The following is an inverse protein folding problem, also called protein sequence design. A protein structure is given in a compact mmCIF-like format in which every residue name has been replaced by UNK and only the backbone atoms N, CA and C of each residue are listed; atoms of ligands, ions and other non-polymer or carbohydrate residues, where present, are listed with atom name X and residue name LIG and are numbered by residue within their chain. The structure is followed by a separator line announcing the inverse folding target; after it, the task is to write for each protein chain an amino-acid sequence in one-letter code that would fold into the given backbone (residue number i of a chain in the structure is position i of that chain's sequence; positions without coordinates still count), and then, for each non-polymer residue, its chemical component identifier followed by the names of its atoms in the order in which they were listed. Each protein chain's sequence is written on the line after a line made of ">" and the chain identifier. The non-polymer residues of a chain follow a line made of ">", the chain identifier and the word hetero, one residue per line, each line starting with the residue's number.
data_IF_628738942085
#
_entry.id   IF_628738942085
#
_cell.length_a   1.000
_cell.length_b   1.000
_cell.length_c   1.000
_cell.angle_alpha   90.00
_cell.angle_beta   90.00
_cell.angle_gamma   90.00
#
_symmetry.space_group_name_H-M   'P 1'
#
loop_
_entity.id
_entity.type
_entity.pdbx_description
1 polymer ?
#
# COMPACT_ATOMS: atom_id res chain seq x y z
N UNK A 1 18.70 1.36 -15.63
CA UNK A 1 19.07 2.36 -14.01
C UNK A 1 18.10 2.74 -13.38
N UNK A 2 17.46 2.96 -13.22
CA UNK A 2 16.73 2.40 -11.87
C UNK A 2 16.28 1.69 -10.88
N UNK A 3 17.16 0.27 -11.61
CA UNK A 3 16.89 -1.48 -11.08
C UNK A 3 17.90 -1.46 -10.46
N UNK A 4 18.77 -0.59 -9.95
CA UNK A 4 19.83 -0.88 -8.70
C UNK A 4 20.34 0.28 -8.17
N UNK A 5 19.07 0.77 -7.33
CA UNK A 5 19.54 2.20 -6.15
C UNK A 5 19.25 1.15 -5.28
N UNK A 6 21.18 1.48 -4.73
CA UNK A 6 21.21 0.52 -3.65
C UNK A 6 20.57 0.86 -2.38
N UNK A 7 19.66 1.99 -1.88
CA UNK A 7 19.28 3.13 -1.33
C UNK A 7 18.03 2.12 -0.50
N UNK A 8 16.87 1.59 -1.67
CA UNK A 8 15.58 1.13 -0.95
C UNK A 8 15.16 0.25 -2.12
N UNK A 9 15.36 -0.69 -1.56
CA UNK A 9 15.01 -1.67 -2.80
C UNK A 9 13.13 -2.13 -2.51
N UNK A 10 12.63 -1.82 -3.78
CA UNK A 10 11.31 -2.54 -4.13
C UNK A 10 10.83 -3.36 -3.89
N UNK A 11 11.03 -4.25 -2.65
CA UNK A 11 10.55 -5.68 -2.06
C UNK A 11 8.98 -5.58 -1.58
N UNK A 12 8.41 -6.20 -1.95
CA UNK A 12 6.93 -6.85 -1.89
C UNK A 12 7.29 -8.01 -0.59
N UNK A 13 6.63 -7.75 0.72
CA UNK A 13 6.62 -8.72 1.63
C UNK A 13 5.48 -9.29 1.75
N UNK A 14 5.59 -10.63 2.28
CA UNK A 14 4.07 -11.78 2.36
C UNK A 14 3.04 -11.22 2.81
N UNK A 15 1.99 -11.48 2.78
CA UNK A 15 0.99 -11.10 3.99
C UNK A 15 1.34 -10.84 5.59
N UNK A 16 0.85 -9.51 6.08
CA UNK A 16 0.80 -9.96 7.48
C UNK A 16 2.71 -9.69 7.98
N UNK A 17 3.65 -9.18 7.14
CA UNK A 17 4.73 -8.90 7.50
C UNK A 17 4.75 -7.57 8.37
N UNK A 18 5.44 -7.38 9.06
CA UNK A 18 5.79 -6.24 10.11
C UNK A 18 6.27 -5.43 9.21
N UNK A 19 6.42 -4.43 9.56
CA UNK A 19 7.74 -2.67 9.27
C UNK A 19 8.97 -3.39 9.04
N UNK A 20 9.21 -2.98 7.79
CA UNK A 20 10.35 -3.75 7.03
C UNK A 20 12.12 -3.76 8.20
N UNK A 21 12.30 -2.54 8.84
CA UNK A 21 13.21 -2.70 10.22
C UNK A 21 13.02 -3.67 10.90
N UNK A 22 11.71 -4.32 11.32
CA UNK A 22 11.20 -5.46 12.49
C UNK A 22 11.13 -6.78 11.86
N UNK A 23 10.74 -6.45 10.60
CA UNK A 23 10.49 -7.73 9.63
C UNK A 23 12.11 -8.33 9.61
N UNK A 24 13.28 -7.79 9.72
CA UNK A 24 14.38 -7.99 9.18
C UNK A 24 14.99 -8.24 10.45
N UNK A 25 14.35 -7.80 11.21
CA UNK A 25 15.22 -8.57 13.23
C UNK A 25 14.66 -9.53 13.45
N UNK A 26 13.22 -9.73 13.52
CA UNK A 26 12.85 -11.24 13.61
C UNK A 26 12.62 -12.51 12.31
N UNK A 27 12.78 -12.29 11.21
CA UNK A 27 13.08 -13.32 10.22
C UNK A 27 14.07 -13.65 10.16
N UNK A 28 13.94 -15.16 10.99
CA UNK A 28 15.30 -16.15 10.65
C UNK A 28 15.50 -17.03 9.69
N UNK A 29 14.81 -16.44 8.51
CA UNK A 29 15.08 -17.05 7.26
C UNK A 29 14.36 -18.65 7.17
N UNK A 30 14.09 -19.00 7.90
CA UNK A 30 13.46 -20.50 7.52
C UNK A 30 12.94 -21.05 6.59
N UNK A 31 12.74 -20.40 5.99
CA UNK A 31 12.21 -20.89 4.39
C UNK A 31 10.72 -21.06 4.60
N UNK A 32 9.81 -21.52 6.09
CA UNK A 32 8.58 -21.69 6.04
C UNK A 32 7.34 -21.32 5.13
N UNK A 33 7.67 -20.03 5.13
CA UNK A 33 6.07 -19.44 4.59
C UNK A 33 6.29 -19.31 2.69
N UNK A 34 7.27 -19.74 2.38
CA UNK A 34 8.01 -20.04 0.71
C UNK A 34 7.47 -21.62 0.86
N UNK A 35 7.88 -22.26 1.46
CA UNK A 35 6.89 -23.85 0.87
C UNK A 35 5.21 -23.63 1.54
N UNK A 36 4.89 -23.32 2.29
CA UNK A 36 3.62 -23.04 2.96
C UNK A 36 2.46 -22.41 1.61
N UNK A 37 3.29 -21.49 0.63
CA UNK A 37 2.30 -20.92 -0.26
C UNK A 37 1.84 -22.01 -1.54
N UNK A 38 0.68 -22.24 -1.50
CA UNK A 38 0.35 -22.89 -2.74
C UNK A 38 0.11 -22.66 -4.13
N UNK A 39 1.13 -21.34 -4.38
CA UNK A 39 0.91 -20.42 -5.60
C UNK A 39 2.46 -20.57 -5.95
N UNK A 40 3.76 -20.88 -4.65
CA UNK A 40 5.20 -20.63 -4.98
C UNK A 40 5.13 -19.01 -5.57
N UNK A 41 4.36 -18.16 -4.98
CA UNK A 41 4.32 -16.79 -5.37
C UNK A 41 5.63 -15.92 -4.25
N UNK A 42 5.87 -16.90 -3.19
CA UNK A 42 6.95 -16.47 -2.99
C UNK A 42 8.70 -17.10 -2.38
N UNK A 43 9.52 -16.02 -3.12
CA UNK A 43 10.74 -16.64 -3.12
C UNK A 43 11.61 -15.91 -2.41
N UNK A 44 12.66 -16.77 -1.82
CA UNK A 44 13.89 -16.38 -1.03
C UNK A 44 14.79 -15.42 -1.66
N UNK A 45 15.38 -14.43 -1.14
CA UNK A 45 16.23 -13.82 -2.11
C UNK A 45 17.43 -14.64 -1.65
N UNK A 46 18.72 -14.58 -3.07
CA UNK A 46 19.54 -15.44 -3.26
C UNK A 46 20.59 -14.26 -2.72
N UNK A 47 22.06 -14.96 -2.74
CA UNK A 47 23.16 -14.48 -3.20
C UNK A 47 23.20 -13.62 -4.41
N UNK A 48 23.60 -12.34 -4.04
CA UNK A 48 23.93 -11.04 -4.99
C UNK A 48 22.21 -10.75 -5.38
N UNK A 49 21.11 -10.51 -4.56
CA UNK A 49 20.30 -10.05 -4.90
C UNK A 49 20.62 -8.43 -4.26
N UNK A 50 19.55 -7.24 -4.72
CA UNK A 50 19.66 -6.41 -3.94
C UNK A 50 18.89 -6.21 -3.13
N UNK A 51 18.63 -7.16 -2.50
CA UNK A 51 17.47 -7.77 -1.14
C UNK A 51 17.86 -8.15 -0.26
N UNK A 52 17.52 -8.29 1.23
CA UNK A 52 18.31 -8.98 2.26
C UNK A 52 18.03 -10.64 2.13
N UNK A 53 19.32 -11.03 2.06
CA UNK A 53 19.50 -12.18 1.80
C UNK A 53 18.91 -13.44 2.93
N UNK A 54 17.96 -14.36 2.25
CA UNK A 54 17.45 -15.60 2.58
C UNK A 54 16.06 -14.54 3.17
N UNK A 55 15.36 -13.71 2.92
CA UNK A 55 14.24 -13.12 3.23
C UNK A 55 13.00 -13.42 2.44
N UNK A 56 11.27 -13.19 2.30
CA UNK A 56 11.09 -13.92 1.41
C UNK A 56 10.49 -12.78 0.62
N UNK A 57 10.08 -12.31 -0.73
CA UNK A 57 9.54 -12.00 -1.46
C UNK A 57 8.99 -12.02 -2.10
N UNK A 58 8.23 -11.60 -2.81
CA UNK A 58 7.18 -11.89 -4.75
C UNK A 58 7.43 -10.41 -5.53
N UNK A 59 7.32 -11.23 -6.81
CA UNK A 59 7.04 -10.40 -7.90
C UNK A 59 5.87 -10.66 -8.77
N UNK A 60 4.80 -8.67 -8.44
CA UNK A 60 3.49 -9.03 -9.01
C UNK A 60 3.47 -9.51 -10.27
N UNK A 61 4.27 -8.92 -11.31
CA UNK A 61 4.19 -8.93 -12.61
C UNK A 61 4.41 -10.65 -12.92
N UNK A 62 5.47 -11.22 -12.34
CA UNK A 62 5.94 -12.62 -12.56
C UNK A 62 4.62 -13.88 -11.86
N UNK A 63 4.72 -13.57 -10.33
CA UNK A 63 3.74 -14.85 -9.72
C UNK A 63 3.00 -13.65 -8.64
N UNK A 64 1.34 -13.13 -8.60
CA UNK A 64 1.42 -12.42 -7.47
C UNK A 64 0.41 -13.12 -6.73
N UNK A 65 0.64 -12.40 -5.20
CA UNK A 65 -0.46 -13.34 -4.41
C UNK A 65 -1.94 -13.49 -4.68
N UNK A 66 -2.41 -14.51 -4.82
CA UNK A 66 -3.90 -14.96 -4.96
C UNK A 66 -4.72 -15.21 -4.04
N UNK A 67 -4.36 -14.39 -2.54
CA UNK A 67 -4.87 -13.80 -1.21
C UNK A 67 -5.86 -15.17 -0.87
N UNK A 68 -5.00 -16.22 -0.37
CA UNK A 68 -5.98 -17.21 0.06
C UNK A 68 -6.51 -16.97 1.38
N UNK A 69 -8.04 -17.28 1.42
CA UNK A 69 -8.51 -17.13 3.13
C UNK A 69 -7.91 -17.76 3.93
N UNK A 70 -7.22 -18.96 3.54
CA UNK A 70 -6.15 -19.35 5.06
C UNK A 70 -5.25 -18.87 5.38
N UNK A 71 -4.34 -18.08 4.50
CA UNK A 71 -3.52 -17.10 4.95
C UNK A 71 -2.23 -18.31 5.14
N UNK A 72 -2.05 -19.35 4.79
CA UNK A 72 -0.94 -20.63 5.30
C UNK A 72 0.65 -20.17 5.37
N UNK A 73 0.97 -18.99 4.70
CA UNK A 73 2.17 -18.72 4.92
C UNK A 73 1.95 -17.74 6.05
N UNK A 74 1.45 -17.15 6.61
CA UNK A 74 1.37 -16.40 8.39
C UNK A 74 1.93 -17.17 9.37
N UNK A 75 0.52 -18.06 9.56
CA UNK A 75 0.52 -19.20 10.75
C UNK A 75 1.98 -19.65 11.08
N UNK A 76 2.47 -20.37 9.82
CA UNK A 76 3.30 -21.02 9.68
C UNK A 76 5.13 -20.31 10.28
N UNK A 77 5.02 -18.94 10.85
CA UNK A 77 5.88 -18.22 10.78
C UNK A 77 6.58 -18.43 12.54
N UNK A 78 7.79 -19.01 12.80
CA UNK A 78 7.83 -19.43 14.47
C UNK A 78 8.24 -18.33 15.04
N UNK A 79 8.86 -17.01 14.28
CA UNK A 79 9.23 -15.78 15.08
C UNK A 79 7.49 -14.79 15.20
N UNK A 80 7.06 -14.91 14.68
CA UNK A 80 6.31 -13.84 14.71
C UNK A 80 6.74 -12.46 13.44
N UNK A 81 7.35 -12.86 12.20
CA UNK A 81 7.93 -11.86 11.65
C UNK A 81 6.70 -11.43 10.94
N UNK A 82 5.67 -12.33 10.61
CA UNK A 82 4.76 -11.93 9.86
C UNK A 82 3.42 -12.80 11.04
N UNK A 83 2.91 -11.20 11.27
CA UNK A 83 1.81 -11.01 12.21
C UNK A 83 0.59 -11.11 11.83
N UNK A 84 -0.21 -12.52 12.27
CA UNK A 84 -1.28 -13.33 12.56
C UNK A 84 -2.54 -11.98 12.96
N UNK A 85 -1.69 -10.80 13.69
CA UNK A 85 -2.76 -10.04 14.30
C UNK A 85 -3.19 -9.35 13.34
N UNK A 86 -2.44 -8.59 12.29
CA UNK A 86 -2.43 -7.67 11.53
C UNK A 86 -3.46 -8.19 10.28
N UNK A 87 -3.55 -9.46 10.10
CA UNK A 87 -4.33 -10.44 9.18
C UNK A 87 -5.35 -11.29 10.19
N UNK A 88 -6.14 -10.45 11.35
CA UNK A 88 -7.01 -11.27 11.86
C UNK A 88 -7.69 -9.98 12.11
N UNK A 89 -9.09 -10.76 12.18
CA UNK A 89 -10.48 -10.32 12.44
C UNK A 89 -10.81 -11.32 14.29
N UNK A 90 -11.52 -10.30 14.92
CA UNK A 90 -12.32 -11.19 15.84
C UNK A 90 -13.69 -10.94 16.14
N UNK A 91 -14.04 -11.96 15.12
CA UNK A 91 -15.49 -11.85 15.34
C UNK A 91 -15.95 -13.16 16.48
N UNK A 92 -16.93 -12.65 17.41
CA UNK A 92 -18.16 -13.14 18.13
C UNK A 92 -17.26 -14.31 18.91
N UNK A 93 -15.61 -14.01 19.32
CA UNK A 93 -14.62 -14.53 20.86
C UNK A 93 -14.15 -15.25 19.95
N UNK A 94 -13.93 -15.80 18.58
CA UNK A 94 -13.30 -16.52 17.48
C UNK A 94 -11.87 -15.52 16.95
N UNK A 95 -10.68 -16.11 16.79
CA UNK A 95 -9.87 -15.55 15.96
C UNK A 95 -9.90 -15.95 14.42
N UNK A 96 -10.66 -15.07 13.63
CA UNK A 96 -10.48 -15.15 12.17
C UNK A 96 -9.80 -14.86 10.98
N UNK A 97 -8.71 -15.18 10.19
CA UNK A 97 -7.93 -14.71 9.43
C UNK A 97 -8.72 -14.02 8.16
N UNK A 98 -8.34 -12.72 8.15
CA UNK A 98 -8.74 -11.99 7.34
C UNK A 98 -7.62 -11.67 6.37
N UNK A 99 -7.93 -11.99 4.96
CA UNK A 99 -6.83 -11.63 4.04
C UNK A 99 -6.94 -9.83 3.45
N UNK A 100 -8.43 -9.78 3.77
CA UNK A 100 -8.57 -8.45 3.19
C UNK A 100 -7.67 -6.87 3.89
N UNK A 101 -7.36 -7.65 5.12
CA UNK A 101 -6.66 -6.48 6.10
C UNK A 101 -4.64 -6.59 5.96
N UNK A 102 -4.38 -7.66 4.85
CA UNK A 102 -3.11 -7.79 4.79
C UNK A 102 -2.38 -6.34 3.76
N UNK A 103 -1.34 -5.87 4.36
CA UNK A 103 -0.38 -4.66 4.14
C UNK A 103 0.63 -5.07 3.44
N UNK A 104 0.58 -5.85 1.91
CA UNK A 104 2.05 -6.13 1.42
C UNK A 104 2.59 -4.87 0.81
N UNK A 105 1.68 -3.90 0.33
CA UNK A 105 2.13 -2.45 -1.14
C UNK A 105 0.74 -1.91 -1.38
N UNK A 106 1.16 -0.88 -2.14
CA UNK A 106 -0.06 -0.40 -2.58
C UNK A 106 -0.11 -0.09 -4.33
N UNK A 107 -0.85 -0.28 -5.12
CA UNK A 107 -0.94 -0.14 -6.61
C UNK A 107 -1.36 1.30 -6.89
N UNK A 108 -0.24 1.19 -7.66
CA UNK A 108 0.13 2.71 -8.05
C UNK A 108 0.27 3.10 -9.64
N UNK A 109 -0.98 3.47 -10.33
CA UNK A 109 -1.42 4.02 -11.79
C UNK A 109 -0.66 5.22 -12.60
N UNK A 110 0.32 4.70 -13.45
CA UNK A 110 0.84 5.67 -14.15
C UNK A 110 -0.47 6.00 -15.54
N UNK A 111 -0.97 7.05 -15.55
CA UNK A 111 -1.78 7.84 -16.37
C UNK A 111 -1.33 7.71 -17.69
N UNK A 112 -0.20 8.04 -17.81
CA UNK A 112 0.21 8.31 -19.07
C UNK A 112 0.31 7.26 -19.89
N UNK A 113 0.79 6.25 -19.21
CA UNK A 113 1.35 4.80 -19.95
C UNK A 113 -0.19 3.57 -20.29
N UNK A 114 -1.25 3.92 -18.54
CA UNK A 114 -2.47 3.51 -19.22
C UNK A 114 -3.15 3.65 -20.37
N UNK A 115 -3.68 2.41 -20.81
CA UNK A 115 -4.46 2.74 -21.96
C UNK A 115 -6.09 3.28 -21.83
N UNK A 116 -6.61 2.79 -20.78
CA UNK A 116 -7.86 3.62 -20.16
C UNK A 116 -7.29 4.88 -20.47
N UNK A 117 -6.87 5.83 -20.04
CA UNK A 117 -6.72 7.17 -19.78
C UNK A 117 -6.57 7.74 -21.39
N UNK A 118 -6.07 6.50 -22.11
CA UNK A 118 -5.92 7.23 -23.82
C UNK A 118 -7.71 6.86 -24.45
N UNK A 119 -8.48 6.56 -23.84
CA UNK A 119 -9.74 6.94 -24.21
C UNK A 119 -10.11 4.69 -24.69
N UNK A 120 -9.57 3.41 -24.51
CA UNK A 120 -9.81 2.37 -24.58
C UNK A 120 -10.20 1.84 -23.73
N UNK A 121 -11.60 0.95 -23.47
CA UNK A 121 -12.33 0.44 -22.98
C UNK A 121 -11.61 -0.56 -22.05
N UNK A 122 -10.64 -0.69 -21.22
CA UNK A 122 -9.36 -0.86 -20.43
C UNK A 122 -10.14 -1.59 -18.86
N UNK A 123 -10.82 -2.32 -18.61
CA UNK A 123 -11.01 -2.45 -17.43
C UNK A 123 -10.15 -4.23 -16.45
N UNK A 124 -8.65 -4.33 -16.57
CA UNK A 124 -8.50 -5.43 -16.52
C UNK A 124 -8.18 -5.69 -15.32
N UNK A 125 -7.57 -4.38 -14.90
CA UNK A 125 -6.91 -4.63 -13.47
C UNK A 125 -8.34 -4.43 -12.55
N UNK A 126 -9.37 -3.85 -13.13
CA UNK A 126 -10.41 -4.02 -11.86
C UNK A 126 -11.00 -5.27 -12.06
N UNK A 127 -11.24 -6.13 -13.61
CA UNK A 127 -11.63 -7.40 -13.24
C UNK A 127 -10.56 -8.07 -12.30
N UNK A 128 -9.26 -7.77 -11.89
CA UNK A 128 -8.57 -9.03 -11.43
C UNK A 128 -8.66 -8.94 -9.97
N UNK A 129 -8.83 -7.87 -9.87
CA UNK A 129 -9.08 -7.94 -8.37
C UNK A 129 -9.80 -8.36 -7.50
N UNK A 130 -9.23 -9.07 -6.13
CA UNK A 130 -10.27 -10.09 -5.41
C UNK A 130 -11.06 -8.88 -4.76
N UNK A 131 -10.77 -7.83 -4.69
CA UNK A 131 -11.77 -6.85 -3.09
C UNK A 131 -11.94 -5.46 -4.46
N UNK A 132 -13.12 -6.22 -5.58
CA UNK A 132 -13.55 -4.86 -6.57
C UNK A 132 -14.40 -4.12 -5.87
N UNK A 133 -14.70 -2.94 -6.68
CA UNK A 133 -15.21 -1.68 -6.15
C UNK A 133 -14.86 -1.02 -4.69
N UNK A 134 -13.96 -1.50 -3.84
CA UNK A 134 -13.51 -1.12 -2.54
C UNK A 134 -12.10 -1.09 -2.96
N UNK A 135 -10.99 -1.72 -3.50
CA UNK A 135 -9.43 -1.59 -3.62
C UNK A 135 -9.40 -0.52 -5.05
N UNK A 136 -10.22 -1.03 -5.68
CA UNK A 136 -10.24 -0.33 -7.61
C UNK A 136 -11.54 -0.13 -7.78
N UNK A 137 -12.26 1.26 -7.91
CA UNK A 137 -12.98 1.58 -8.73
C UNK A 137 -12.80 1.94 -10.07
N UNK A 138 -13.95 1.83 -10.89
CA UNK A 138 -13.61 3.08 -12.55
C UNK A 138 -14.47 3.97 -12.39
N UNK A 139 -14.19 5.01 -12.07
CA UNK A 139 -14.80 6.50 -12.39
C UNK A 139 -14.67 6.50 -14.15
N UNK A 140 -16.20 7.17 -14.76
CA UNK A 140 -16.53 7.08 -15.77
C UNK A 140 -16.48 8.97 -15.80
N UNK A 141 -15.19 8.96 -16.47
CA UNK A 141 -15.34 10.54 -17.33
C UNK A 141 -15.64 10.62 -18.34
N UNK A 142 -16.21 11.59 -19.08
CA UNK A 142 -16.60 11.85 -20.18
C UNK A 142 -15.54 12.46 -21.32
N UNK A 143 -15.17 11.80 -22.32
CA UNK A 143 -13.82 11.82 -23.42
C UNK A 143 -14.38 13.51 -24.42
N UNK A 144 -14.13 14.20 -23.97
CA UNK A 144 -14.32 15.24 -24.51
C UNK A 144 -13.18 15.81 -25.95
N UNK A 145 -12.10 14.63 -26.41
CA UNK A 145 -11.75 14.47 -27.53
C UNK A 145 -12.75 14.20 -28.92
N UNK A 146 -13.15 13.04 -28.23
CA UNK A 146 -14.54 11.94 -29.69
C UNK A 146 -15.44 12.30 -29.14
N UNK A 147 -16.09 12.78 -28.24
CA UNK A 147 -17.55 12.69 -27.52
C UNK A 147 -17.89 11.16 -27.84
N UNK A 148 -17.89 10.57 -28.10
CA UNK A 148 -18.53 8.74 -27.94
C UNK A 148 -18.42 7.81 -26.79
N UNK A 149 -17.13 8.00 -26.62
CA UNK A 149 -17.13 6.77 -25.63
C UNK A 149 -16.26 7.64 -23.80
N UNK A 150 -16.96 7.34 -22.52
CA UNK A 150 -16.13 7.75 -21.61
C UNK A 150 -15.10 6.88 -21.31
N UNK A 151 -13.85 7.47 -20.74
CA UNK A 151 -13.04 7.08 -19.90
C UNK A 151 -13.49 5.89 -18.96
N UNK A 152 -12.57 5.27 -18.99
CA UNK A 152 -12.86 4.17 -17.17
C UNK A 152 -11.68 4.23 -16.69
N UNK A 153 -11.79 5.24 -16.23
CA UNK A 153 -10.10 5.56 -15.81
C UNK A 153 -10.19 4.61 -13.55
N UNK A 154 -9.38 3.69 -14.06
CA UNK A 154 -9.24 2.81 -12.27
C UNK A 154 -8.68 3.87 -11.54
N UNK A 155 -9.30 3.66 -10.20
CA UNK A 155 -8.66 4.80 -8.80
C UNK A 155 -8.51 3.52 -8.24
N UNK A 156 -7.46 3.47 -7.51
CA UNK A 156 -7.17 3.02 -6.78
C UNK A 156 -7.22 3.44 -5.00
N UNK A 157 -7.69 2.49 -4.17
CA UNK A 157 -7.72 3.12 -3.00
C UNK A 157 -6.37 2.77 -2.04
N UNK A 158 -5.80 3.63 -1.25
CA UNK A 158 -4.81 3.14 -0.57
C UNK A 158 -5.12 2.89 0.61
N UNK A 159 -6.21 2.96 1.28
CA UNK A 159 -7.12 2.40 2.35
C UNK A 159 -7.40 0.72 2.38
N UNK A 160 -7.97 0.22 1.29
CA UNK A 160 -8.71 -1.06 1.00
C UNK A 160 -7.28 -1.60 0.24
N UNK A 161 -6.69 -1.58 -0.48
CA UNK A 161 -5.14 -2.00 -1.36
C UNK A 161 -4.43 -2.97 -0.02
N UNK A 162 -4.43 -4.22 -0.73
CA UNK A 162 -3.66 -4.93 0.10
C UNK A 162 -2.24 -5.27 -0.93
N UNK A 163 -2.33 -4.81 -1.93
CA UNK A 163 -0.76 -4.84 -2.54
C UNK A 163 -0.61 -6.42 -3.49
N UNK A 164 -1.91 -7.01 -3.28
CA UNK A 164 -1.52 -8.25 -3.75
C UNK A 164 -0.78 -8.81 -5.31
N UNK A 165 -0.70 -7.61 -6.36
CA UNK A 165 -0.05 -7.37 -7.42
C UNK A 165 -1.16 -8.25 -8.57
N UNK A 166 -1.98 -8.97 -8.43
CA UNK A 166 -2.65 -9.44 -9.44
C UNK A 166 -3.25 -8.09 -10.88
N UNK A 167 -3.68 -7.04 -10.02
CA UNK A 167 -3.94 -6.12 -10.94
C UNK A 167 -2.43 -6.25 -12.12
N UNK A 168 -1.29 -6.06 -11.21
CA UNK A 168 -0.35 -5.53 -12.11
C UNK A 168 0.03 -6.66 -13.29
N UNK A 169 -0.48 -8.18 -12.42
CA UNK A 169 0.06 -8.97 -13.87
C UNK A 169 -1.20 -8.84 -14.78
N UNK A 170 -2.14 -8.91 -14.69
CA UNK A 170 -3.10 -8.74 -15.76
C UNK A 170 -3.52 -7.40 -16.10
N UNK A 171 -2.43 -6.17 -16.33
CA UNK A 171 -2.33 -5.61 -17.03
C UNK A 171 -1.60 -5.70 -18.40
N UNK A 172 -2.11 -5.60 -19.45
CA UNK A 172 -1.77 -5.77 -20.72
C UNK A 172 -0.81 -5.29 -21.23
N UNK A 173 -0.55 -3.86 -20.95
CA UNK A 173 0.64 -3.09 -21.41
C UNK A 173 2.21 -4.20 -21.10
N UNK A 174 2.95 -3.78 -22.11
CA UNK A 174 4.45 -4.37 -22.18
C UNK A 174 5.08 -4.10 -20.95
N UNK A 175 4.89 -3.09 -20.36
CA UNK A 175 5.55 -2.46 -19.02
C UNK A 175 3.93 -2.14 -18.10
N UNK A 176 4.08 -3.05 -17.27
CA UNK A 176 2.77 -2.58 -16.26
C UNK A 176 2.36 -1.03 -16.09
N UNK A 177 1.12 -0.53 -16.36
CA UNK A 177 1.25 0.98 -16.34
C UNK A 177 0.31 0.66 -15.20
N UNK A 178 -0.27 -0.23 -14.30
CA UNK A 178 -0.26 -0.49 -12.59
C UNK A 178 1.01 -0.86 -12.22
N UNK A 179 1.68 -0.60 -11.14
CA UNK A 179 2.72 -1.10 -10.51
C UNK A 179 1.97 -1.05 -8.59
N UNK A 180 2.77 -2.58 -8.42
CA UNK A 180 2.73 -2.59 -6.28
C UNK A 180 3.80 -1.63 -6.35
N UNK A 181 3.60 -0.94 -5.23
CA UNK A 181 4.95 -0.28 -4.66
C UNK A 181 4.98 -0.77 -3.03
N UNK A 182 6.15 -0.93 -2.28
CA UNK A 182 5.72 -0.77 -1.03
C UNK A 182 5.33 0.70 -0.20
N UNK A 183 4.19 0.84 0.46
CA UNK A 183 3.76 1.73 1.24
C UNK A 183 4.52 2.96 1.51
N UNK A 184 5.49 2.86 2.51
CA UNK A 184 6.57 3.15 2.34
C UNK A 184 7.20 4.42 1.06
N UNK A 185 6.75 4.01 0.04
CA UNK A 185 7.27 5.04 -1.37
C UNK A 185 5.95 5.57 -2.02
N UNK A 186 4.96 4.73 -2.25
CA UNK A 186 3.67 4.77 -2.84
C UNK A 186 3.03 5.95 -1.91
N UNK A 187 2.85 6.04 -0.47
CA UNK A 187 2.10 7.06 -0.07
C UNK A 187 3.25 8.34 0.69
N UNK A 188 2.62 9.13 0.44
CA UNK A 188 3.21 10.42 1.63
C UNK A 188 3.19 10.57 3.10
N UNK A 189 3.42 11.59 4.06
CA UNK A 189 3.64 11.53 4.92
C UNK A 189 2.79 13.40 5.57
N UNK A 190 1.46 13.02 5.75
CA UNK A 190 0.93 14.56 5.82
C UNK A 190 1.90 15.45 7.29
N UNK A 191 2.58 14.91 7.78
CA UNK A 191 3.18 15.81 8.83
C UNK A 191 2.80 16.14 9.85
N UNK A 192 2.74 16.13 11.07
CA UNK A 192 2.16 16.81 12.58
C UNK A 192 1.47 18.29 12.17
N UNK A 193 1.73 18.94 11.28
CA UNK A 193 1.49 20.42 11.25
C UNK A 193 0.21 20.61 10.43
N UNK A 194 -0.33 19.94 9.83
CA UNK A 194 -2.04 19.47 8.88
C UNK A 194 -2.81 18.63 9.85
N UNK A 195 -4.01 19.08 9.79
CA UNK A 195 -5.03 18.35 10.43
C UNK A 195 -6.25 17.85 9.83
N UNK A 196 -6.81 17.23 9.65
CA UNK A 196 -8.15 16.79 8.96
C UNK A 196 -8.95 17.38 10.13
N UNK A 197 -9.45 18.81 10.32
CA UNK A 197 -10.63 19.03 11.51
C UNK A 197 -11.73 18.53 11.12
N UNK A 198 -12.26 17.80 10.34
CA UNK A 198 -13.70 17.11 10.67
C UNK A 198 -13.01 15.72 10.78
N UNK A 199 -11.72 15.34 10.57
CA UNK A 199 -11.43 13.33 11.78
C UNK A 199 -11.15 13.74 13.20
N UNK A 200 -12.05 13.13 13.93
CA UNK A 200 -11.62 13.12 15.40
C UNK A 200 -10.15 12.17 15.40
N UNK A 201 -9.65 11.51 14.58
CA UNK A 201 -8.73 10.50 15.30
C UNK A 201 -7.79 10.95 14.40
N UNK A 202 -7.52 12.09 13.45
CA UNK A 202 -6.77 12.54 13.31
C UNK A 202 -6.51 14.43 14.14
N UNK A 203 -7.22 14.65 14.68
CA UNK A 203 -6.69 15.75 16.17
C UNK A 203 -6.18 15.35 17.35
N UNK A 204 -6.32 13.93 17.51
CA UNK A 204 -5.14 13.09 18.21
C UNK A 204 -3.57 13.18 17.99
N UNK A 205 -3.86 13.08 16.62
CA UNK A 205 -2.11 13.16 16.35
C UNK A 205 -1.35 13.86 16.95
N UNK A 206 -1.87 15.04 16.89
CA UNK A 206 -1.21 16.41 17.39
C UNK A 206 -1.04 16.12 18.60
N UNK A 207 -2.30 15.74 19.47
CA UNK A 207 -1.79 15.76 21.23
C UNK A 207 0.06 15.30 21.19
N UNK A 208 0.35 14.30 20.58
CA UNK A 208 1.37 13.29 21.25
C UNK A 208 2.77 14.24 20.29
N UNK A 209 2.11 15.26 19.56
CA UNK A 209 3.25 15.76 18.82
C UNK A 209 3.66 16.99 20.16
N UNK A 210 5.16 17.16 20.50
CA UNK A 210 5.76 17.97 21.11
C UNK A 210 6.05 19.04 20.29
N UNK A 211 5.67 20.48 20.21
CA UNK A 211 5.86 21.66 19.06
C UNK A 211 6.78 21.90 19.63
N UNK A 212 8.12 21.88 19.48
CA UNK A 212 9.40 22.12 19.43
C UNK A 212 10.08 23.52 18.98
N UNK A 213 9.11 23.95 18.71
CA UNK A 213 9.36 25.65 17.80
C UNK A 213 9.42 26.87 18.46
N UNK A 214 10.35 26.82 19.29
CA UNK A 214 10.85 27.88 20.00
C UNK A 214 11.08 29.23 19.02
N UNK A 215 10.53 30.06 18.29
CA UNK A 215 11.02 31.35 17.32
C UNK A 215 10.70 32.31 18.70
N UNK A 216 11.07 32.86 19.19
CA UNK A 216 10.74 34.42 20.16
C UNK A 216 10.48 35.20 19.20
N UNK A 217 9.65 35.38 18.75
CA UNK A 217 9.28 37.15 18.17
C UNK A 217 7.62 37.36 18.64
N UNK A 218 7.31 38.54 18.50
CA UNK A 218 6.12 39.15 18.64
C UNK A 218 4.95 38.77 17.92
N UNK A 219 5.51 37.95 16.71
CA UNK A 219 4.15 37.46 15.91
C UNK A 219 4.13 36.36 16.32
N UNK A 220 4.88 35.34 17.01
CA UNK A 220 4.96 33.96 16.90
C UNK A 220 4.11 33.89 18.89
N UNK A 221 3.26 34.59 19.16
CA UNK A 221 2.93 34.60 21.06
C UNK A 221 1.99 33.26 20.58
N UNK A 222 1.59 33.49 19.37
CA UNK A 222 0.02 32.45 19.45
C UNK A 222 1.68 30.58 18.86
N UNK A 223 1.14 29.59 19.13
CA UNK A 223 1.51 28.50 18.75
C UNK A 223 1.72 28.25 17.30
N UNK A 224 2.21 27.48 16.30
CA UNK A 224 2.13 27.60 14.71
C UNK A 224 1.20 26.49 14.89
N UNK A 225 0.67 25.74 14.92
CA UNK A 225 -0.54 24.83 15.33
C UNK A 225 -1.67 25.43 15.42
N UNK A 226 -2.24 26.36 16.42
CA UNK A 226 -2.88 27.45 16.59
C UNK A 226 -3.25 28.36 15.73
N UNK A 227 -2.25 29.07 14.94
CA UNK A 227 -2.40 29.87 13.63
C UNK A 227 -2.92 29.40 12.44
N UNK A 228 -2.61 28.47 12.06
CA UNK A 228 -3.09 27.49 11.21
C UNK A 228 -3.71 26.70 10.92
N UNK A 229 -4.36 26.69 12.00
CA UNK A 229 -5.66 25.72 12.06
C UNK A 229 -6.95 26.41 12.72
N UNK A 230 -7.18 27.66 12.50
CA UNK A 230 -7.82 28.39 13.00
C UNK A 230 -8.66 29.27 11.34
N UNK A 231 -9.87 27.99 11.67
CA UNK A 231 -10.80 28.85 10.35
C UNK A 231 -11.54 29.94 11.04
N UNK A 232 -10.89 31.20 11.72
CA UNK A 232 -11.80 32.22 11.70
C UNK A 232 -11.17 33.80 10.78
N UNK A 233 -10.42 33.36 9.75
CA UNK A 233 -10.70 34.40 8.13
C UNK A 233 -10.42 33.57 7.25
N UNK A 234 -11.05 32.44 6.58
CA UNK A 234 -11.52 32.15 5.56
C UNK A 234 -12.36 32.61 4.64
N UNK A 235 -13.71 33.01 5.37
CA UNK A 235 -14.98 33.89 4.99
C UNK A 235 -15.20 35.37 5.35
N UNK A 236 -14.33 36.06 5.35
CA UNK A 236 -14.46 37.77 5.08
C UNK A 236 -14.11 38.08 3.75
#
# INVERSE_FOLDING_TARGET
>A
YLEEAKAAPLILRPPGALKESDFLKMCIKCGQCVEACPYDTLMLAKPGDTKPMGTPFFIPREIPCYMCTDIPCVPVCPTGALDEKSVSKIEEGSKELDITKAKMGLAVVDTESCIAFWGIQCDACYRACPIMDSAITLEYKRNTRTGKHAYLIPIVSSLTCTGCGLCERACVTEKAAIRVLPLELAQGAIGAHYIKGWDKADEKRVEETKSDVTTRTKRSEKSAQDYLNADEELFK
#
